data_IF_346259281865
#
_entry.id   IF_346259281865
#
_cell.length_a   1.000
_cell.length_b   1.000
_cell.length_c   1.000
_cell.angle_alpha   90.00
_cell.angle_beta   90.00
_cell.angle_gamma   90.00
#
_symmetry.space_group_name_H-M   'P 1'
#
loop_
_entity.id
_entity.type
_entity.pdbx_description
1 polymer ?
#
# COMPACT_ATOMS: atom_id res chain seq x y z
N UNK A 1 -23.99 -16.45 -0.89
CA UNK A 1 -24.26 -15.90 -2.03
C UNK A 1 -22.87 -15.95 -3.57
N UNK A 2 -23.14 -16.86 -3.86
CA UNK A 2 -21.46 -16.75 -4.98
C UNK A 2 -21.46 -15.96 -5.76
N UNK A 3 -21.02 -14.94 -5.50
CA UNK A 3 -20.82 -13.41 -6.37
C UNK A 3 -20.66 -14.14 -8.39
N UNK A 4 -21.40 -14.39 -8.72
CA UNK A 4 -21.24 -14.73 -10.30
C UNK A 4 -20.46 -13.81 -11.42
N UNK A 5 -20.85 -12.21 -11.53
CA UNK A 5 -20.61 -11.35 -11.95
C UNK A 5 -19.65 -10.47 -10.81
N UNK A 6 -18.66 -9.50 -11.94
CA UNK A 6 -17.68 -8.06 -10.98
C UNK A 6 -18.48 -7.17 -10.10
N UNK A 7 -18.38 -7.01 -9.12
CA UNK A 7 -19.29 -5.92 -7.91
C UNK A 7 -18.12 -4.69 -8.06
N UNK A 8 -18.11 -3.73 -8.06
CA UNK A 8 -17.57 -2.40 -8.52
C UNK A 8 -18.57 -1.06 -7.39
N UNK A 9 -17.21 -0.82 -6.51
CA UNK A 9 -17.85 0.65 -5.86
C UNK A 9 -17.38 1.60 -5.76
N UNK A 10 -17.32 2.76 -5.50
CA UNK A 10 -16.19 3.79 -4.90
C UNK A 10 -15.92 3.24 -3.52
N UNK A 11 -14.84 3.36 -3.00
CA UNK A 11 -14.62 2.64 -1.57
C UNK A 11 -14.55 3.72 -1.07
N UNK A 12 -14.49 4.98 -1.19
CA UNK A 12 -14.44 6.27 -0.23
C UNK A 12 -15.88 6.47 -0.30
N UNK A 13 -16.24 6.94 -1.14
CA UNK A 13 -17.64 7.51 -1.32
C UNK A 13 -19.11 6.70 -0.74
N UNK A 14 -19.18 5.85 -0.80
CA UNK A 14 -20.10 4.23 -0.57
C UNK A 14 -20.10 3.92 0.76
N UNK A 15 -18.55 4.09 1.42
CA UNK A 15 -18.62 4.03 3.23
C UNK A 15 -17.81 4.95 3.70
N UNK A 16 -17.88 5.97 3.40
CA UNK A 16 -17.54 7.45 3.98
C UNK A 16 -18.26 7.23 5.65
N UNK A 17 -19.28 7.03 5.88
CA UNK A 17 -19.24 6.91 7.66
C UNK A 17 -18.46 5.46 8.07
N UNK A 18 -17.82 4.87 7.48
CA UNK A 18 -17.28 3.35 8.36
C UNK A 18 -15.82 4.10 8.47
N UNK A 19 -15.37 5.17 7.18
CA UNK A 19 -14.22 5.87 7.36
C UNK A 19 -14.11 6.45 8.57
N UNK A 20 -15.44 7.16 8.85
CA UNK A 20 -15.29 8.58 9.88
C UNK A 20 -15.92 7.82 11.36
N UNK A 21 -16.27 6.45 11.32
CA UNK A 21 -16.22 5.86 12.46
C UNK A 21 -15.04 5.10 12.81
N UNK A 22 -14.02 4.44 11.74
CA UNK A 22 -13.13 3.89 12.37
C UNK A 22 -11.97 5.04 12.59
N UNK A 23 -11.92 6.49 12.31
CA UNK A 23 -11.41 7.76 12.90
C UNK A 23 -11.62 7.48 14.57
N UNK A 24 -12.73 7.38 15.02
CA UNK A 24 -13.38 7.68 16.24
C UNK A 24 -12.79 6.37 17.01
N UNK A 25 -13.08 5.06 16.33
CA UNK A 25 -12.76 3.68 17.00
C UNK A 25 -11.11 3.83 17.34
N UNK A 26 -10.10 4.10 16.67
CA UNK A 26 -9.11 4.10 16.64
C UNK A 26 -8.27 5.61 17.35
N UNK A 27 -9.16 6.18 17.78
CA UNK A 27 -8.94 7.21 18.71
C UNK A 27 -8.10 8.54 17.72
N UNK A 28 -8.57 8.08 16.85
CA UNK A 28 -7.01 9.42 16.13
C UNK A 28 -7.79 10.46 15.76
N UNK A 29 -6.63 11.53 16.28
CA UNK A 29 -6.71 13.14 17.00
C UNK A 29 -5.81 14.16 15.75
N UNK A 30 -5.95 15.34 15.69
CA UNK A 30 -4.98 15.92 15.02
C UNK A 30 -3.54 15.86 16.15
N UNK A 31 -2.63 16.31 15.12
CA UNK A 31 -1.22 16.11 15.62
C UNK A 31 -0.95 17.61 16.68
N UNK A 32 0.57 18.02 16.88
CA UNK A 32 1.18 19.98 17.46
C UNK A 32 0.19 20.39 16.49
N UNK A 33 0.66 21.79 16.93
CA UNK A 33 0.37 23.10 16.03
C UNK A 33 1.07 23.12 14.91
N UNK A 34 0.33 24.31 13.76
CA UNK A 34 0.80 24.72 12.93
C UNK A 34 2.71 24.87 12.86
N UNK A 35 3.27 25.02 12.20
CA UNK A 35 4.67 24.89 12.22
C UNK A 35 5.38 24.25 13.26
N UNK A 36 5.31 23.09 13.80
CA UNK A 36 5.56 22.49 14.77
C UNK A 36 6.08 20.87 13.98
N UNK A 37 7.09 20.50 14.41
CA UNK A 37 7.94 19.01 13.62
C UNK A 37 6.38 17.79 13.77
N UNK A 38 5.68 17.97 14.80
CA UNK A 38 4.45 16.87 15.20
C UNK A 38 3.12 17.36 14.45
N UNK A 39 3.34 18.48 13.71
CA UNK A 39 1.61 18.90 13.39
C UNK A 39 1.07 17.57 12.43
N UNK A 40 0.06 17.83 12.29
CA UNK A 40 -0.95 17.09 11.72
C UNK A 40 -2.44 17.03 11.87
N UNK A 41 -2.85 17.52 10.71
CA UNK A 41 -4.48 17.82 10.35
C UNK A 41 -5.17 17.09 11.24
N UNK A 42 -6.58 17.57 11.17
CA UNK A 42 -7.71 16.87 11.64
C UNK A 42 -8.03 15.58 11.08
N UNK A 43 -8.72 14.59 11.62
CA UNK A 43 -9.47 13.49 10.49
C UNK A 43 -10.51 14.01 9.97
N UNK A 44 -11.40 15.06 9.91
CA UNK A 44 -12.66 15.78 9.40
C UNK A 44 -12.41 15.06 7.87
N UNK A 45 -12.80 15.27 7.06
CA UNK A 45 -13.25 14.91 5.65
C UNK A 45 -14.42 16.23 5.50
N UNK A 46 -14.30 16.30 4.08
CA UNK A 46 -14.88 17.46 3.47
C UNK A 46 -15.89 16.85 2.76
N UNK A 47 -17.16 17.52 3.18
CA UNK A 47 -18.20 17.04 2.90
C UNK A 47 -18.97 16.65 1.57
N UNK A 48 -19.38 15.66 1.01
CA UNK A 48 -19.65 15.03 -0.49
C UNK A 48 -20.22 15.80 -1.43
N UNK A 49 -20.34 16.84 -1.75
CA UNK A 49 -20.58 18.17 -2.76
C UNK A 49 -19.60 17.68 -4.32
N UNK A 50 -19.96 18.30 -5.14
CA UNK A 50 -20.00 17.18 -6.33
C UNK A 50 -18.50 17.22 -7.14
N UNK A 51 -17.62 17.98 -6.16
CA UNK A 51 -16.11 18.57 -6.47
C UNK A 51 -15.65 17.61 -5.51
N UNK A 52 -16.07 17.31 -4.49
CA UNK A 52 -15.50 16.14 -4.06
C UNK A 52 -15.61 14.51 -3.96
N UNK A 53 -16.85 14.66 -4.32
CA UNK A 53 -16.89 13.37 -5.02
C UNK A 53 -16.55 12.96 -7.03
N UNK A 54 -15.77 14.11 -7.46
CA UNK A 54 -15.06 14.11 -8.65
C UNK A 54 -14.13 13.58 -8.48
N UNK A 55 -13.47 14.35 -6.72
CA UNK A 55 -11.72 13.70 -6.65
C UNK A 55 -11.80 12.51 -5.97
N UNK A 56 -12.55 11.93 -5.50
CA UNK A 56 -12.90 10.62 -5.10
C UNK A 56 -13.39 9.79 -6.42
N UNK A 57 -13.24 10.21 -7.15
CA UNK A 57 -14.30 9.36 -8.72
C UNK A 57 -13.24 8.10 -8.98
N UNK A 58 -11.50 7.96 -8.60
CA UNK A 58 -11.07 7.25 -8.57
C UNK A 58 -10.73 6.13 -8.07
N UNK A 59 -11.14 6.70 -6.37
CA UNK A 59 -11.33 5.39 -5.87
C UNK A 59 -12.35 4.13 -6.07
N UNK A 60 -12.25 3.31 -6.87
CA UNK A 60 -12.79 2.67 -7.44
C UNK A 60 -12.01 0.84 -6.89
N UNK A 61 -12.91 0.21 -6.08
CA UNK A 61 -12.59 -1.09 -6.10
C UNK A 61 -13.30 -2.30 -6.79
N UNK A 62 -12.92 -3.61 -7.28
CA UNK A 62 -13.88 -4.35 -7.27
C UNK A 62 -13.69 -5.67 -6.89
N UNK A 63 -14.49 -6.51 -7.02
CA UNK A 63 -15.11 -8.32 -6.15
C UNK A 63 -14.92 -9.10 -7.69
N UNK A 64 -13.99 -9.63 -8.63
CA UNK A 64 -14.07 -10.80 -9.35
C UNK A 64 -13.64 -11.61 -8.82
N UNK A 65 -14.73 -12.88 -9.49
CA UNK A 65 -14.20 -14.49 -9.15
C UNK A 65 -13.02 -14.81 -10.14
N UNK A 66 -12.27 -15.75 -9.52
CA UNK A 66 -10.86 -16.25 -10.28
C UNK A 66 -11.22 -17.53 -10.71
N UNK A 67 -11.84 -18.13 -10.23
CA UNK A 67 -12.46 -19.79 -10.38
C UNK A 67 -11.99 -20.26 -9.07
N UNK A 68 -11.06 -21.48 -9.06
CA UNK A 68 -11.39 -22.82 -8.36
C UNK A 68 -10.03 -23.17 -8.38
N UNK A 69 -9.05 -23.31 -7.19
CA UNK A 69 -7.89 -24.01 -7.36
C UNK A 69 -7.44 -24.65 -5.95
N UNK A 70 -6.87 -26.56 -6.49
CA UNK A 70 -6.56 -27.68 -5.51
C UNK A 70 -8.24 -27.34 -4.11
N UNK A 71 -9.29 -27.40 -4.51
CA UNK A 71 -10.07 -26.97 -3.90
C UNK A 71 -10.98 -26.05 -3.13
N UNK A 72 -10.01 -25.15 -3.45
CA UNK A 72 -10.70 -23.78 -2.88
C UNK A 72 -11.35 -22.96 -4.17
N UNK A 73 -12.24 -22.27 -3.67
CA UNK A 73 -12.94 -20.93 -4.37
C UNK A 73 -11.62 -19.25 -4.30
N UNK A 74 -11.32 -19.16 -5.48
CA UNK A 74 -10.65 -17.71 -5.59
C UNK A 74 -11.40 -16.71 -5.95
N UNK A 75 -11.38 -15.50 -4.97
CA UNK A 75 -11.73 -14.13 -5.40
C UNK A 75 -10.88 -13.31 -5.51
N UNK A 76 -10.63 -12.09 -6.47
CA UNK A 76 -9.67 -11.11 -6.41
C UNK A 76 -10.62 -10.28 -6.26
N UNK A 77 -9.82 -9.04 -4.84
CA UNK A 77 -10.68 -8.00 -4.24
C UNK A 77 -9.19 -7.02 -5.04
N UNK A 78 -9.85 -6.50 -6.24
CA UNK A 78 -9.08 -5.68 -6.91
C UNK A 78 -9.01 -4.16 -6.35
N UNK A 79 -7.91 -3.98 -6.12
CA UNK A 79 -7.62 -2.11 -5.77
C UNK A 79 -6.82 -1.60 -6.66
N UNK A 80 -7.08 -1.81 -7.90
CA UNK A 80 -5.78 -0.90 -8.69
C UNK A 80 -6.23 -0.09 -9.81
N UNK A 81 -8.02 0.11 -9.69
CA UNK A 81 -8.54 0.58 -10.91
C UNK A 81 -8.55 1.98 -10.99
N UNK A 82 -7.49 2.74 -10.30
CA UNK A 82 -7.05 3.84 -10.47
C UNK A 82 -6.47 4.49 -11.58
N UNK A 83 -6.28 4.48 -12.97
CA UNK A 83 -5.39 4.42 -13.99
C UNK A 83 -4.36 5.11 -13.31
N UNK A 84 -4.05 6.47 -12.85
CA UNK A 84 -3.04 7.46 -12.55
C UNK A 84 -2.32 6.38 -11.15
N UNK A 85 -2.54 5.25 -11.24
CA UNK A 85 -1.28 4.74 -10.22
C UNK A 85 -1.02 3.30 -9.96
N UNK A 86 -2.23 2.30 -10.22
CA UNK A 86 -2.74 1.15 -10.34
C UNK A 86 -2.35 0.72 -8.92
N UNK A 87 -2.61 1.14 -7.90
CA UNK A 87 -2.04 0.69 -6.46
C UNK A 87 -3.42 1.02 -5.61
N UNK A 88 -3.60 0.36 -4.51
CA UNK A 88 -4.27 0.15 -3.26
C UNK A 88 -3.55 1.32 -2.73
N UNK A 89 -2.32 1.76 -2.98
CA UNK A 89 -2.40 3.80 -2.00
C UNK A 89 -3.42 4.37 -2.41
N UNK A 90 -4.01 4.52 -3.96
CA UNK A 90 -4.96 5.43 -3.45
C UNK A 90 -5.54 5.89 -3.04
N UNK A 91 -6.35 5.23 -2.05
CA UNK A 91 -7.58 4.95 -0.57
C UNK A 91 -7.01 5.97 0.14
N UNK A 92 -5.93 5.77 0.87
CA UNK A 92 -5.59 5.97 1.89
C UNK A 92 -4.70 7.57 1.53
N UNK A 93 -4.11 7.73 0.29
CA UNK A 93 -3.59 8.83 -0.20
C UNK A 93 -4.82 9.83 -0.26
N UNK A 94 -5.93 9.38 -0.98
CA UNK A 94 -6.92 10.14 -1.08
C UNK A 94 -7.67 10.62 0.26
N UNK A 95 -7.05 10.18 1.05
CA UNK A 95 -7.96 10.33 2.67
C UNK A 95 -7.30 11.15 3.00
N UNK A 96 -5.90 11.38 3.11
CA UNK A 96 -4.42 11.95 3.25
C UNK A 96 -4.66 13.50 2.90
N UNK A 97 -5.29 13.59 1.41
CA UNK A 97 -5.43 14.68 0.38
C UNK A 97 -6.67 15.46 1.22
N UNK A 98 -7.35 14.70 1.53
CA UNK A 98 -8.73 15.32 1.96
C UNK A 98 -8.89 15.78 3.52
N UNK A 99 -8.15 15.10 4.23
CA UNK A 99 -7.60 16.00 5.54
C UNK A 99 -6.81 17.25 5.37
N UNK A 100 -6.09 16.87 4.06
CA UNK A 100 -5.03 18.38 4.14
C UNK A 100 -6.59 19.61 3.49
N UNK A 101 -7.29 19.32 2.41
CA UNK A 101 -8.08 20.08 2.09
C UNK A 101 -9.43 20.51 2.86
N UNK A 102 -9.49 19.70 4.31
CA UNK A 102 -10.23 19.86 4.86
C UNK A 102 -10.00 21.17 6.43
N UNK A 103 -8.65 20.99 6.46
CA UNK A 103 -8.22 21.72 7.00
C UNK A 103 -7.59 23.04 6.40
N UNK A 104 -7.02 23.16 5.54
CA UNK A 104 -6.75 24.45 4.87
C UNK A 104 -8.18 25.26 4.30
N UNK A 105 -9.36 24.49 4.03
CA UNK A 105 -11.37 25.04 4.14
C UNK A 105 -11.17 25.70 5.09
N UNK A 106 -10.56 24.90 6.71
CA UNK A 106 -11.34 25.93 7.79
C UNK A 106 -10.59 26.57 8.07
N UNK A 107 -9.06 26.46 7.87
CA UNK A 107 -8.31 27.49 9.04
C UNK A 107 -7.48 28.47 7.74
N UNK A 108 -7.44 28.34 6.91
CA UNK A 108 -6.62 28.85 5.35
C UNK A 108 -5.13 28.77 5.69
N UNK A 109 -4.76 27.80 6.20
CA UNK A 109 -3.14 27.07 6.52
C UNK A 109 -3.03 26.95 5.30
N UNK A 110 -1.68 26.92 4.86
CA UNK A 110 -1.26 26.21 3.67
C UNK A 110 -0.07 25.11 3.93
N UNK A 111 -0.50 24.29 3.70
CA UNK A 111 0.50 22.79 4.13
C UNK A 111 1.45 22.57 2.54
N UNK A 112 2.09 21.75 3.08
CA UNK A 112 3.49 20.96 2.23
C UNK A 112 3.36 19.57 2.83
N UNK A 113 2.40 18.55 2.40
CA UNK A 113 2.81 16.97 2.72
C UNK A 113 4.16 16.67 2.15
N UNK A 114 5.38 16.22 3.11
CA UNK A 114 6.39 15.52 3.34
C UNK A 114 6.29 14.02 2.86
N UNK A 115 6.84 13.48 1.84
CA UNK A 115 6.37 11.94 2.12
C UNK A 115 7.64 11.03 1.46
N UNK A 116 8.08 10.65 2.68
CA UNK A 116 9.11 9.56 1.91
C UNK A 116 8.55 8.48 1.24
N UNK A 117 8.81 7.88 0.65
CA UNK A 117 8.41 6.70 -0.24
C UNK A 117 9.17 5.85 -0.44
N UNK A 118 8.59 4.32 -1.05
CA UNK A 118 9.35 3.45 -1.83
C UNK A 118 8.66 3.57 -3.42
N UNK A 119 7.88 4.08 -3.68
CA UNK A 119 7.29 4.13 -4.92
C UNK A 119 5.66 4.40 -4.62
N UNK A 120 4.69 3.32 -4.79
CA UNK A 120 3.54 3.75 -4.51
C UNK A 120 2.70 4.92 -3.61
N UNK A 121 2.89 4.84 -2.32
CA UNK A 121 2.97 6.07 -1.71
C UNK A 121 3.13 7.52 -2.65
N UNK A 122 3.86 7.06 -2.76
CA UNK A 122 4.58 8.95 -3.25
C UNK A 122 3.96 8.87 -4.69
N UNK A 123 3.59 7.83 -5.81
CA UNK A 123 2.80 8.00 -6.78
C UNK A 123 1.37 8.14 -6.35
N UNK A 124 0.68 7.71 -5.32
CA UNK A 124 -0.63 8.02 -5.75
C UNK A 124 -0.69 9.25 -4.73
N UNK A 125 -0.08 9.68 -3.64
CA UNK A 125 0.08 10.70 -3.09
C UNK A 125 0.04 12.31 -3.83
N UNK A 126 0.87 12.35 -5.43
CA UNK A 126 1.28 13.19 -6.13
C UNK A 126 -0.39 13.35 -6.89
N UNK A 127 -0.82 11.94 -7.18
CA UNK A 127 -2.02 11.86 -8.55
C UNK A 127 -3.11 12.46 -7.07
N UNK A 128 -3.20 12.13 -6.47
CA UNK A 128 -4.30 12.46 -5.13
C UNK A 128 -4.29 14.35 -4.97
N UNK A 129 -3.23 14.86 -4.94
CA UNK A 129 -2.85 16.30 -5.53
C UNK A 129 -3.09 16.93 -6.69
N UNK A 130 -3.08 16.24 -7.35
CA UNK A 130 -3.29 16.64 -9.26
C UNK A 130 -4.80 16.57 -8.91
N UNK A 131 -5.32 15.58 -8.65
CA UNK A 131 -6.53 15.63 -8.70
C UNK A 131 -7.58 16.40 -7.83
N UNK A 132 -7.00 16.68 -6.89
CA UNK A 132 -7.97 18.16 -5.90
C UNK A 132 -7.81 19.09 -6.51
N UNK A 133 -6.22 19.12 -6.81
CA UNK A 133 -6.33 21.03 -8.13
C UNK A 133 -7.28 20.71 -9.14
N UNK A 134 -7.20 19.94 -9.70
CA UNK A 134 -8.51 19.28 -11.05
C UNK A 134 -9.72 19.52 -10.99
N UNK A 135 -10.27 19.20 -9.67
CA UNK A 135 -11.44 19.50 -8.75
C UNK A 135 -11.81 20.79 -8.13
N UNK A 136 -10.53 21.58 -8.45
CA UNK A 136 -10.36 22.85 -7.93
C UNK A 136 -10.98 22.94 -6.22
N UNK A 137 -10.46 21.89 -5.55
CA UNK A 137 -11.07 21.50 -3.87
C UNK A 137 -9.74 22.43 -3.21
N UNK A 138 -8.24 23.45 -3.80
CA UNK A 138 -7.27 23.93 -3.20
C UNK A 138 -6.61 24.37 -4.80
N UNK A 139 -5.59 25.74 -4.36
CA UNK A 139 -4.60 25.67 -5.14
C UNK A 139 -3.27 25.15 -4.92
N UNK A 140 -2.12 25.50 -5.70
CA UNK A 140 -0.48 25.36 -5.88
C UNK A 140 0.00 26.10 -4.90
N UNK A 141 -0.52 26.96 -4.39
CA UNK A 141 -0.26 28.08 -3.06
C UNK A 141 -0.97 27.56 -1.47
N UNK A 142 -2.08 26.83 -1.96
CA UNK A 142 -2.88 26.56 -0.18
C UNK A 142 -2.43 25.13 0.22
N UNK A 143 -1.98 24.12 -1.01
CA UNK A 143 -1.75 22.62 -0.42
C UNK A 143 -0.16 22.61 -1.81
N UNK A 144 0.84 21.54 -1.04
CA UNK A 144 1.71 21.24 -1.80
C UNK A 144 2.28 19.80 -1.52
N UNK A 145 2.87 19.14 -2.33
CA UNK A 145 3.43 17.91 -1.63
C UNK A 145 5.49 17.59 -2.18
N UNK A 146 6.17 17.41 -0.89
CA UNK A 146 7.70 17.40 -1.84
C UNK A 146 7.44 15.24 -1.51
N UNK A 147 8.25 14.36 -2.33
CA UNK A 147 8.00 13.27 -2.43
C UNK A 147 9.90 12.87 -2.21
N UNK A 148 10.31 12.27 -1.45
CA UNK A 148 11.29 11.81 -1.23
C UNK A 148 11.85 10.35 -1.43
N UNK A 149 12.29 9.61 -2.77
CA UNK A 149 11.83 8.02 -3.23
C UNK A 149 13.60 7.59 -3.36
N UNK A 150 13.84 6.42 -3.08
CA UNK A 150 15.05 5.94 -3.29
C UNK A 150 15.77 5.92 -4.75
N UNK A 151 16.94 5.66 -5.50
CA UNK A 151 16.95 5.71 -6.46
C UNK A 151 16.52 4.34 -7.45
N UNK A 152 16.25 2.91 -6.31
CA UNK A 152 15.78 1.80 -6.98
C UNK A 152 14.99 1.59 -7.49
N UNK A 153 13.69 2.65 -7.00
CA UNK A 153 12.30 3.01 -7.09
C UNK A 153 12.08 4.05 -8.27
N UNK A 154 13.04 4.51 -8.87
CA UNK A 154 12.87 5.26 -10.73
C UNK A 154 11.54 4.67 -10.86
N UNK A 155 11.61 3.84 -11.45
CA UNK A 155 10.68 3.22 -12.24
C UNK A 155 9.26 3.10 -12.11
N UNK A 156 9.01 3.20 -11.22
CA UNK A 156 7.81 3.43 -11.00
C UNK A 156 7.43 4.83 -10.64
N UNK A 157 7.65 5.81 -10.91
CA UNK A 157 7.25 6.75 -10.73
C UNK A 157 7.27 7.26 -12.05
N UNK A 158 5.83 7.65 -12.75
CA UNK A 158 4.72 8.19 -13.45
C UNK A 158 4.78 10.02 -14.08
N UNK A 159 5.29 10.35 -14.73
CA UNK A 159 5.08 11.66 -15.50
C UNK A 159 3.76 11.95 -14.58
N UNK A 160 3.61 13.26 -14.00
CA UNK A 160 1.98 13.41 -13.52
C UNK A 160 1.58 14.73 -13.92
N UNK A 161 0.49 14.76 -13.73
CA UNK A 161 0.15 16.39 -13.90
C UNK A 161 0.91 17.54 -13.28
N UNK A 162 1.41 16.77 -11.90
CA UNK A 162 1.99 17.89 -10.85
C UNK A 162 3.68 18.02 -11.34
N UNK A 163 4.27 17.58 -12.66
CA UNK A 163 5.25 17.64 -13.54
C UNK A 163 5.51 18.72 -14.57
N UNK A 164 4.41 19.30 -14.70
CA UNK A 164 4.15 19.93 -15.40
C UNK A 164 4.71 21.70 -15.04
N UNK A 165 5.47 22.32 -15.81
CA UNK A 165 6.51 23.54 -15.28
C UNK A 165 5.46 24.29 -14.55
N UNK A 166 3.99 24.65 -14.13
CA UNK A 166 3.05 24.93 -13.83
C UNK A 166 3.44 25.18 -12.24
N UNK A 167 3.13 24.36 -11.58
CA UNK A 167 2.99 23.29 -10.62
C UNK A 167 4.02 22.02 -10.00
N UNK A 168 5.41 22.68 -10.92
CA UNK A 168 6.59 21.38 -10.52
C UNK A 168 7.61 22.15 -9.88
N UNK A 169 7.36 23.42 -9.93
CA UNK A 169 8.77 23.91 -8.03
C UNK A 169 7.80 24.08 -6.71
N UNK A 170 6.55 23.79 -6.73
CA UNK A 170 5.96 23.46 -5.43
C UNK A 170 5.55 22.17 -5.14
N UNK A 171 6.11 21.20 -6.09
CA UNK A 171 6.04 19.69 -5.67
C UNK A 171 6.81 18.86 -6.31
N UNK A 172 7.71 18.93 -5.54
CA UNK A 172 9.36 18.35 -6.12
C UNK A 172 8.78 16.52 -5.80
N UNK A 173 9.80 16.17 -6.81
CA UNK A 173 10.16 14.84 -7.14
C UNK A 173 11.64 14.76 -6.50
N UNK A 174 11.87 14.27 -5.34
CA UNK A 174 13.44 14.10 -5.21
C UNK A 174 13.98 12.63 -4.99
N UNK A 175 14.94 12.34 -5.71
CA UNK A 175 15.29 10.93 -5.94
C UNK A 175 16.63 10.73 -4.84
N UNK A 176 16.11 9.91 -3.58
CA UNK A 176 17.50 9.83 -2.81
C UNK A 176 18.92 9.01 -3.10
N UNK A 177 19.73 9.19 -3.46
CA UNK A 177 21.41 8.73 -3.77
C UNK A 177 21.77 8.09 -2.90
N UNK A 178 21.24 7.98 -1.24
CA UNK A 178 22.27 7.06 -0.83
C UNK A 178 22.08 5.79 -0.41
N UNK A 179 23.28 5.21 -0.04
CA UNK A 179 23.54 3.76 -0.49
C UNK A 179 22.17 2.47 0.03
N UNK A 180 21.84 3.46 1.70
CA UNK A 180 20.30 2.74 1.91
C UNK A 180 19.27 3.22 1.73
N UNK A 181 18.36 1.72 1.04
CA UNK A 181 17.34 3.02 0.65
C UNK A 181 16.07 3.01 1.70
N UNK A 182 16.46 2.41 2.80
CA UNK A 182 15.37 3.00 4.05
C UNK A 182 16.20 4.55 4.34
N UNK A 183 17.16 4.82 4.35
CA UNK A 183 17.47 6.31 4.55
C UNK A 183 16.80 7.09 4.06
N UNK A 184 16.05 7.39 3.33
CA UNK A 184 15.00 8.11 2.86
C UNK A 184 13.81 8.31 4.29
N UNK A 185 13.36 7.95 4.74
CA UNK A 185 12.69 8.22 5.76
C UNK A 185 13.20 8.83 7.19
N UNK A 186 14.39 8.64 7.43
CA UNK A 186 15.41 9.20 8.53
C UNK A 186 15.68 10.44 7.68
N UNK A 187 16.26 11.23 6.62
CA UNK A 187 16.03 12.36 5.86
C UNK A 187 14.79 12.94 5.79
N UNK A 188 13.83 12.26 5.38
CA UNK A 188 12.35 12.91 5.52
C UNK A 188 11.96 13.37 6.71
N UNK A 189 12.08 12.49 8.13
CA UNK A 189 12.28 13.10 9.32
C UNK A 189 12.86 14.01 9.71
N UNK A 190 14.12 14.13 9.90
CA UNK A 190 14.97 15.10 9.94
C UNK A 190 14.38 16.51 8.87
N UNK A 191 14.33 16.93 7.95
CA UNK A 191 14.07 17.84 7.30
C UNK A 191 12.61 18.22 7.60
N UNK A 192 11.82 17.62 8.63
CA UNK A 192 10.41 18.14 9.02
C UNK A 192 10.61 18.80 10.72
N UNK A 193 11.57 17.74 11.25
CA UNK A 193 11.97 18.25 12.57
C UNK A 193 12.81 19.34 12.70
N UNK A 194 13.61 19.88 11.65
CA UNK A 194 14.52 21.04 11.85
C UNK A 194 14.09 22.09 11.23
N UNK A 195 12.94 21.88 10.31
CA UNK A 195 12.93 22.95 9.73
C UNK A 195 11.29 23.34 9.31
N UNK A 196 10.25 22.13 10.46
CA UNK A 196 9.13 23.07 10.61
C UNK A 196 8.51 24.42 10.78
N UNK A 197 9.20 25.08 12.05
CA UNK A 197 9.71 26.39 12.39
C UNK A 197 9.43 27.49 11.22
N UNK A 198 11.20 27.01 10.37
CA UNK A 198 11.46 28.19 9.36
C UNK A 198 10.72 27.97 7.95
N UNK A 199 10.06 26.73 7.74
CA UNK A 199 8.99 26.56 6.82
C UNK A 199 7.82 27.87 7.05
N UNK A 200 7.65 27.99 7.91
CA UNK A 200 6.06 28.46 9.01
C UNK A 200 6.57 29.45 8.72
N UNK A 201 7.43 30.08 9.45
CA UNK A 201 7.65 31.57 10.03
C UNK A 201 8.05 32.43 9.03
N UNK A 202 8.59 31.75 8.29
CA UNK A 202 9.29 32.94 6.57
C UNK A 202 8.40 32.65 5.61
N UNK A 203 7.97 31.69 5.24
CA UNK A 203 7.14 31.19 4.25
C UNK A 203 5.76 31.13 4.54
N UNK A 204 4.94 31.19 5.26
CA UNK A 204 3.74 30.47 6.05
C UNK A 204 3.46 29.38 5.57
N UNK A 205 4.09 27.74 5.48
CA UNK A 205 3.67 27.06 5.26
C UNK A 205 3.95 26.02 6.35
N UNK A 206 2.91 25.10 6.71
CA UNK A 206 3.19 23.95 7.79
C UNK A 206 3.81 23.15 6.93
N UNK A 207 4.85 22.62 7.17
CA UNK A 207 4.94 21.00 7.28
C UNK A 207 4.38 20.04 7.47
N UNK A 208 3.95 18.74 7.30
CA UNK A 208 2.91 17.58 7.61
C UNK A 208 3.58 16.26 6.93
N UNK A 209 4.81 15.49 8.20
CA UNK A 209 5.26 14.38 7.78
C UNK A 209 4.00 13.24 7.91
N UNK A 210 3.26 12.84 6.18
CA UNK A 210 2.49 11.91 6.57
C UNK A 210 2.72 10.60 7.01
N UNK A 211 3.44 10.28 7.87
CA UNK A 211 3.84 8.39 7.98
C UNK A 211 2.77 8.03 9.39
N UNK A 212 2.47 8.75 9.70
CA UNK A 212 1.11 8.24 11.24
C UNK A 212 0.28 6.99 10.62
N UNK A 213 0.54 5.77 11.09
CA UNK A 213 -0.46 4.46 10.28
C UNK A 213 -1.81 5.19 10.67
N UNK A 214 -2.30 5.45 11.27
CA UNK A 214 -3.60 6.00 11.36
C UNK A 214 -4.73 6.13 10.13
N UNK A 215 -3.62 7.10 9.27
CA UNK A 215 -3.66 7.66 8.08
C UNK A 215 -4.17 6.52 7.03
N UNK A 216 -3.71 5.30 6.93
CA UNK A 216 -3.95 4.17 6.49
C UNK A 216 -5.29 3.21 6.99
N UNK A 217 -5.19 2.96 8.46
CA UNK A 217 -6.11 1.93 8.99
C UNK A 217 -7.28 2.73 8.69
N UNK A 218 -8.00 3.48 8.66
CA UNK A 218 -8.78 4.63 8.70
C UNK A 218 -9.48 4.67 7.08
N UNK A 219 -8.73 4.61 6.05
CA UNK A 219 -9.16 4.34 4.78
C UNK A 219 -9.51 3.17 4.02
N UNK A 220 -8.37 2.04 4.76
CA UNK A 220 -8.51 0.60 4.71
C UNK A 220 -9.57 -0.19 5.24
N UNK A 221 -10.48 0.35 6.33
CA UNK A 221 -11.16 -0.26 7.33
C UNK A 221 -12.68 -0.20 5.94
N UNK A 222 -12.91 0.92 5.21
CA UNK A 222 -14.20 0.65 3.97
C UNK A 222 -13.66 -0.77 3.25
N UNK A 223 -12.82 -1.38 2.96
CA UNK A 223 -12.43 -2.64 2.71
C UNK A 223 -13.55 -3.60 3.12
N UNK A 224 -13.34 -3.60 4.58
CA UNK A 224 -14.17 -4.40 5.03
C UNK A 224 -15.87 -4.53 4.68
N UNK A 225 -16.59 -2.84 4.72
CA UNK A 225 -17.90 -2.64 4.59
C UNK A 225 -17.92 -2.88 3.16
N UNK A 226 -17.12 -2.54 2.26
CA UNK A 226 -17.46 -2.98 0.78
C UNK A 226 -17.41 -4.60 0.60
N UNK A 227 -16.83 -5.67 1.51
CA UNK A 227 -16.59 -7.26 1.62
C UNK A 227 -18.14 -7.13 1.62
N UNK A 228 -18.65 -6.72 2.96
CA UNK A 228 -19.80 -7.19 3.61
C UNK A 228 -20.88 -6.65 2.74
N UNK A 229 -20.79 -5.67 2.09
CA UNK A 229 -22.17 -5.48 1.28
C UNK A 229 -21.80 -6.53 -0.01
N UNK A 230 -20.96 -7.04 -0.52
CA UNK A 230 -20.81 -7.28 -2.12
C UNK A 230 -20.80 -8.70 -1.93
N UNK A 231 -20.22 -9.52 -0.79
CA UNK A 231 -19.71 -10.95 -0.40
C UNK A 231 -19.91 -11.13 1.20
N UNK A 232 -21.23 -11.12 1.33
CA UNK A 232 -20.78 -11.17 3.30
C UNK A 232 -20.13 -12.48 3.52
N UNK A 233 -19.03 -13.11 4.28
CA UNK A 233 -18.79 -14.17 4.70
C UNK A 233 -19.76 -15.20 5.52
N UNK A 234 -20.07 -16.23 4.87
CA UNK A 234 -21.09 -17.15 5.22
C UNK A 234 -20.13 -18.16 5.67
N UNK A 235 -19.09 -18.34 5.33
CA UNK A 235 -18.11 -19.78 6.20
C UNK A 235 -16.72 -19.16 6.43
N UNK A 236 -15.69 -20.13 6.02
CA UNK A 236 -14.46 -19.83 6.65
C UNK A 236 -13.35 -19.35 5.20
N UNK A 237 -13.13 -18.10 5.42
CA UNK A 237 -12.25 -17.32 4.77
C UNK A 237 -10.84 -16.87 4.72
N UNK A 238 -10.03 -17.06 4.23
CA UNK A 238 -9.32 -16.42 4.38
C UNK A 238 -8.23 -15.05 3.32
N UNK A 239 -7.92 -13.73 4.02
CA UNK A 239 -7.71 -12.77 2.51
C UNK A 239 -5.95 -13.01 2.78
N UNK A 240 -5.78 -13.36 1.51
CA UNK A 240 -3.99 -13.08 1.03
C UNK A 240 -3.20 -11.60 0.47
N UNK A 241 -2.60 -11.70 0.92
CA UNK A 241 -2.01 -10.49 0.27
C UNK A 241 -0.84 -10.05 0.75
N UNK A 242 0.22 -9.72 -0.51
CA UNK A 242 1.29 -9.09 -0.91
C UNK A 242 1.83 -8.36 0.65
N UNK A 243 2.62 -8.10 1.21
CA UNK A 243 3.11 -7.33 2.60
C UNK A 243 4.26 -6.95 2.86
N UNK A 244 4.15 -5.63 3.03
CA UNK A 244 5.40 -4.99 3.91
C UNK A 244 5.43 -5.01 5.04
N UNK A 245 4.09 -4.21 5.32
CA UNK A 245 4.16 -4.23 6.80
C UNK A 245 2.17 -3.99 7.47
N UNK A 246 1.83 -4.64 6.25
CA UNK A 246 0.19 -5.27 6.45
C UNK A 246 -0.50 -4.51 6.66
N UNK A 247 -0.40 -2.76 6.48
CA UNK A 247 -1.31 -1.81 6.99
C UNK A 247 -2.96 -1.74 6.23
N UNK A 248 -2.45 -2.63 5.29
CA UNK A 248 -3.98 -3.03 4.63
C UNK A 248 -5.31 -4.12 5.18
N UNK A 249 -4.48 -5.11 5.84
CA UNK A 249 -5.14 -5.89 6.50
C UNK A 249 -5.64 -5.73 7.88
N UNK A 250 -4.59 -4.52 8.57
CA UNK A 250 -4.77 -4.18 9.80
C UNK A 250 -6.41 -2.71 9.60
N UNK A 251 -6.11 -2.39 8.62
CA UNK A 251 -7.22 -1.15 8.11
C UNK A 251 -8.32 -2.21 8.17
N UNK A 252 -8.25 -2.98 7.66
CA UNK A 252 -9.79 -4.17 7.05
C UNK A 252 -10.13 -4.75 8.25
N UNK A 253 -9.15 -5.23 9.09
CA UNK A 253 -9.70 -5.57 10.58
C UNK A 253 -10.43 -4.47 11.22
N UNK A 254 -9.76 -3.01 11.18
CA UNK A 254 -10.54 -2.00 12.08
C UNK A 254 -12.07 -1.88 11.40
N UNK A 255 -12.05 -1.96 10.02
CA UNK A 255 -13.76 -2.17 9.26
C UNK A 255 -14.44 -3.20 10.15
N UNK A 256 -13.90 -4.29 10.03
CA UNK A 256 -14.58 -5.37 11.02
C UNK A 256 -15.02 -4.94 12.33
N UNK A 257 -14.07 -4.09 13.02
CA UNK A 257 -14.32 -3.95 14.57
C UNK A 257 -15.35 -3.41 14.28
N UNK A 258 -15.37 -2.03 13.42
CA UNK A 258 -16.46 -0.91 13.09
C UNK A 258 -17.83 -1.76 13.11
N UNK A 259 -18.12 -2.79 11.85
CA UNK A 259 -18.97 -3.29 11.67
C UNK A 259 -19.52 -3.93 12.72
N UNK A 260 -18.97 -4.49 13.17
CA UNK A 260 -19.09 -5.70 14.81
C UNK A 260 -19.98 -4.86 15.62
N UNK A 261 -19.31 -3.54 15.89
CA UNK A 261 -19.74 -3.00 16.81
C UNK A 261 -21.04 -1.60 16.56
N UNK A 262 -21.28 -2.08 15.11
CA UNK A 262 -22.84 -1.62 14.60
C UNK A 262 -24.21 -2.84 14.56
N UNK A 263 -23.73 -4.12 14.44
CA UNK A 263 -24.38 -5.15 14.62
C UNK A 263 -24.33 -6.04 13.04
N UNK A 264 -23.49 -5.36 12.16
CA UNK A 264 -23.76 -5.13 10.73
C UNK A 264 -22.81 -6.64 10.20
N UNK A 265 -22.08 -7.26 11.09
CA UNK A 265 -21.21 -8.31 10.90
C UNK A 265 -21.02 -8.95 11.97
N UNK A 266 -21.16 -10.69 12.02
CA UNK A 266 -20.76 -11.68 13.23
C UNK A 266 -19.41 -11.53 13.20
N UNK A 267 -18.96 -11.45 14.26
CA UNK A 267 -17.88 -12.17 15.15
C UNK A 267 -17.17 -13.12 14.58
N UNK A 268 -17.99 -14.12 14.91
CA UNK A 268 -17.61 -15.47 14.46
C UNK A 268 -17.26 -15.48 12.93
N UNK A 269 -18.11 -14.79 12.62
CA UNK A 269 -17.54 -14.35 10.87
C UNK A 269 -16.13 -14.12 10.16
N UNK A 270 -15.09 -13.53 11.30
CA UNK A 270 -13.58 -13.18 10.70
C UNK A 270 -13.07 -13.70 10.03
N UNK A 271 -12.38 -13.04 9.34
CA UNK A 271 -11.48 -14.30 8.38
C UNK A 271 -10.36 -14.17 8.87
N UNK A 272 -9.31 -15.33 8.19
CA UNK A 272 -8.22 -15.48 8.40
C UNK A 272 -7.05 -14.63 7.29
N UNK A 273 -5.89 -14.64 7.68
CA UNK A 273 -4.80 -13.87 7.03
C UNK A 273 -3.72 -14.50 6.13
N UNK A 274 -3.72 -14.56 5.45
CA UNK A 274 -2.28 -15.50 4.92
C UNK A 274 -1.14 -14.05 4.29
N UNK A 275 -0.17 -14.10 4.92
CA UNK A 275 0.85 -12.99 4.66
C UNK A 275 1.88 -13.62 3.77
N UNK A 276 1.67 -12.49 2.18
CA UNK A 276 2.65 -13.07 1.32
C UNK A 276 4.00 -12.22 1.13
N UNK A 277 5.18 -12.69 1.54
CA UNK A 277 6.38 -12.34 1.03
C UNK A 277 7.55 -12.16 0.12
N UNK A 278 8.38 -11.93 -0.20
CA UNK A 278 9.60 -12.14 -0.90
C UNK A 278 11.07 -12.88 0.18
N UNK A 279 11.57 -13.34 -0.67
CA UNK A 279 12.87 -13.92 -0.06
C UNK A 279 13.56 -12.61 0.09
N UNK A 280 13.78 -11.34 -0.05
CA UNK A 280 15.03 -10.39 0.29
C UNK A 280 14.10 -9.77 1.62
N UNK A 281 12.90 -9.94 2.32
CA UNK A 281 12.15 -9.07 3.32
C UNK A 281 11.10 -9.93 3.87
N UNK A 282 11.64 -11.36 4.19
CA UNK A 282 10.22 -12.18 4.85
C UNK A 282 10.15 -12.13 6.15
N UNK A 283 10.45 -10.45 6.77
CA UNK A 283 10.22 -10.47 8.12
C UNK A 283 8.78 -10.70 8.90
N UNK A 284 7.62 -10.44 8.10
CA UNK A 284 6.56 -10.64 8.85
C UNK A 284 6.82 -12.28 8.92
N UNK A 285 6.73 -12.97 8.23
CA UNK A 285 6.72 -13.97 7.81
C UNK A 285 7.55 -14.76 9.35
N UNK A 286 8.80 -14.51 9.74
CA UNK A 286 9.51 -14.74 10.07
C UNK A 286 9.12 -14.45 12.04
N UNK A 287 8.74 -13.08 11.74
CA UNK A 287 7.52 -12.81 12.95
C UNK A 287 6.86 -13.72 13.83
N UNK A 288 5.97 -13.83 12.27
CA UNK A 288 4.61 -14.78 12.69
C UNK A 288 5.59 -16.36 13.23
N UNK A 289 6.33 -16.73 13.23
CA UNK A 289 6.41 -17.89 13.29
C UNK A 289 7.81 -18.31 14.06
N UNK A 290 8.59 -16.80 14.53
CA UNK A 290 9.43 -17.25 15.39
C UNK A 290 9.30 -16.72 16.68
N UNK A 291 8.87 -14.88 16.44
CA UNK A 291 8.71 -14.02 17.41
C UNK A 291 9.68 -13.07 17.02
N UNK A 292 10.59 -13.35 15.93
CA UNK A 292 11.98 -12.82 15.60
C UNK A 292 12.00 -12.62 14.05
N UNK A 293 12.60 -11.40 14.13
CA UNK A 293 13.11 -10.63 12.44
C UNK A 293 14.15 -11.27 11.71
N UNK A 294 15.28 -12.09 12.42
CA UNK A 294 17.08 -12.74 12.49
C UNK A 294 16.71 -13.16 10.91
N UNK A 295 17.33 -13.78 10.47
CA UNK A 295 17.73 -14.07 8.87
C UNK A 295 18.11 -15.11 9.05
N UNK A 296 18.65 -15.90 10.22
CA UNK A 296 19.14 -16.88 10.52
C UNK A 296 17.58 -18.00 10.83
N UNK A 297 17.17 -17.71 11.30
CA UNK A 297 15.57 -18.26 11.11
C UNK A 297 15.17 -18.54 9.65
N UNK A 298 15.43 -18.44 8.54
CA UNK A 298 15.34 -18.67 7.23
C UNK A 298 15.66 -20.00 6.58
N UNK A 299 15.30 -20.89 6.11
CA UNK A 299 16.10 -22.23 6.26
C UNK A 299 17.29 -21.76 5.26
N UNK A 300 18.30 -22.86 5.34
CA UNK A 300 19.49 -22.65 4.69
C UNK A 300 19.54 -23.23 3.36
N UNK A 301 19.70 -22.86 2.41
CA UNK A 301 20.10 -23.20 0.73
C UNK A 301 21.29 -23.84 0.52
N UNK A 302 21.20 -25.00 0.17
CA UNK A 302 22.25 -25.51 -1.34
C UNK A 302 22.22 -25.74 -2.54
N UNK A 303 23.00 -25.02 -3.06
CA UNK A 303 23.54 -24.69 -4.51
C UNK A 303 23.62 -25.84 -5.27
N UNK A 304 22.71 -26.20 -5.87
CA UNK A 304 22.45 -27.25 -6.92
C UNK A 304 23.47 -26.88 -8.22
N UNK A 305 24.78 -27.00 -8.29
CA UNK A 305 25.68 -26.63 -9.35
C UNK A 305 25.20 -27.55 -10.96
N UNK A 306 24.39 -28.76 -10.36
CA UNK A 306 24.12 -29.35 -11.99
C UNK A 306 22.99 -28.50 -12.68
N UNK A 307 22.04 -27.85 -11.49
CA UNK A 307 20.82 -27.03 -11.84
C UNK A 307 21.35 -25.41 -12.31
N UNK A 308 21.87 -24.79 -11.76
CA UNK A 308 22.49 -23.51 -11.24
C UNK A 308 21.73 -23.22 -10.39
N UNK A 309 20.94 -23.74 -9.44
CA UNK A 309 19.90 -22.98 -8.56
C UNK A 309 20.21 -23.81 -6.68
N UNK A 310 19.59 -22.73 -6.28
CA UNK A 310 19.26 -22.72 -4.51
C UNK A 310 18.16 -23.82 -4.63
N UNK A 311 18.23 -24.95 -3.21
CA UNK A 311 17.46 -25.45 -3.04
C UNK A 311 17.16 -25.71 -1.37
N UNK A 312 16.14 -26.03 -0.83
CA UNK A 312 15.84 -26.21 0.77
C UNK A 312 14.60 -27.21 0.60
N UNK A 313 14.29 -27.98 1.53
CA UNK A 313 13.31 -28.97 1.94
C UNK A 313 12.88 -28.68 3.97
N UNK A 314 13.63 -28.02 4.24
CA UNK A 314 13.21 -27.44 5.94
C UNK A 314 12.43 -27.29 6.37
N UNK A 315 11.49 -25.89 5.08
CA UNK A 315 10.50 -25.39 5.78
C UNK A 315 10.03 -25.03 4.54
N UNK A 316 8.06 -25.39 4.64
CA UNK A 316 7.60 -25.11 3.37
C UNK A 316 6.94 -23.81 2.85
N UNK A 317 7.09 -22.86 4.09
CA UNK A 317 6.80 -21.75 3.76
C UNK A 317 7.46 -20.92 2.85
N UNK A 318 8.78 -21.13 2.55
CA UNK A 318 9.79 -20.83 1.93
C UNK A 318 10.28 -21.69 0.62
N UNK A 319 10.51 -21.12 -0.50
CA UNK A 319 10.84 -21.75 -1.94
C UNK A 319 11.38 -22.76 -1.76
N UNK A 320 10.81 -23.89 -2.30
CA UNK A 320 11.92 -25.22 -2.22
C UNK A 320 13.04 -25.30 -3.33
N UNK A 321 12.88 -24.36 -4.24
CA UNK A 321 13.76 -23.85 -5.07
C UNK A 321 14.19 -22.16 -5.69
N UNK A 322 15.20 -21.86 -5.84
CA UNK A 322 15.05 -19.80 -6.23
C UNK A 322 16.67 -20.37 -6.69
N UNK A 323 16.43 -19.00 -7.55
CA UNK A 323 17.51 -18.25 -8.13
C UNK A 323 18.78 -18.24 -7.46
N UNK A 324 18.29 -17.49 -6.90
CA UNK A 324 19.33 -16.46 -5.59
C UNK A 324 18.30 -16.45 -4.29
N UNK A 325 18.83 -17.03 -3.70
CA UNK A 325 18.37 -16.64 -1.99
C UNK A 325 18.10 -15.41 -1.29
N UNK A 326 18.73 -14.55 -1.95
CA UNK A 326 19.31 -13.06 -1.73
C UNK A 326 18.43 -12.06 -2.52
N UNK A 327 17.81 -12.79 -3.54
CA UNK A 327 17.31 -12.04 -4.39
C UNK A 327 16.13 -10.98 -3.70
N UNK A 328 16.06 -9.85 -4.14
CA UNK A 328 15.00 -8.70 -4.10
C UNK A 328 14.05 -8.94 -5.28
N UNK A 329 12.85 -9.27 -5.52
CA UNK A 329 11.66 -9.39 -6.26
C UNK A 329 11.10 -7.87 -6.55
N UNK A 330 11.26 -7.18 -5.54
CA UNK A 330 9.82 -6.01 -5.82
C UNK A 330 10.94 -4.93 -4.70
N UNK A 331 11.64 -4.03 -4.91
CA UNK A 331 12.39 -3.25 -3.90
C UNK A 331 11.21 -2.27 -3.18
N UNK A 332 10.09 -2.20 -3.83
CA UNK A 332 8.84 -1.92 -3.12
C UNK A 332 8.80 -2.36 -1.82
N UNK A 333 9.09 -3.71 -1.50
CA UNK A 333 9.07 -4.42 0.28
C UNK A 333 10.50 -4.16 0.46
N UNK A 334 10.58 -3.00 0.59
CA UNK A 334 11.88 -3.59 1.69
C UNK A 334 11.47 -2.88 3.11
N UNK A 335 10.22 -3.06 3.52
CA UNK A 335 10.28 -2.26 5.33
C UNK A 335 10.91 -3.57 6.21
N UNK A 336 11.96 -3.52 6.83
CA UNK A 336 12.65 -4.57 7.62
C UNK A 336 11.56 -4.02 9.10
N UNK A 337 11.91 -5.30 9.79
CA UNK A 337 10.73 -4.83 11.36
C UNK A 337 9.55 -4.37 11.79
N UNK A 338 8.87 -4.69 10.75
CA UNK A 338 7.59 -3.54 10.72
C UNK A 338 6.89 -3.63 11.92
N UNK A 339 6.65 -2.63 12.22
CA UNK A 339 5.99 -2.11 13.51
C UNK A 339 4.45 -2.66 13.49
N UNK A 340 3.80 -3.12 12.50
CA UNK A 340 2.62 -3.95 12.16
C UNK A 340 2.89 -5.29 12.67
N UNK A 341 3.67 -5.90 12.75
CA UNK A 341 4.03 -7.68 13.10
C UNK A 341 3.33 -7.96 13.97
N UNK A 342 3.40 -7.40 15.83
CA UNK A 342 2.64 -8.07 16.49
C UNK A 342 1.39 -7.68 16.76
N UNK A 343 0.43 -7.03 15.87
CA UNK A 343 -0.79 -6.41 15.66
C UNK A 343 -1.02 -7.83 14.64
N UNK A 344 -0.34 -7.56 13.86
CA UNK A 344 -0.73 -9.07 12.73
C UNK A 344 -0.72 -10.18 13.17
N UNK A 345 0.35 -10.55 14.26
CA UNK A 345 0.94 -12.16 14.19
C UNK A 345 -0.41 -12.50 15.72
N UNK A 346 -0.96 -11.44 16.38
CA UNK A 346 -2.40 -11.20 16.98
C UNK A 346 -3.36 -11.85 16.27
N UNK A 347 -3.84 -11.20 15.33
CA UNK A 347 -4.62 -11.60 14.41
C UNK A 347 -4.51 -12.87 13.62
N UNK A 348 -3.60 -12.94 12.89
CA UNK A 348 -3.68 -14.50 12.54
C UNK A 348 -3.54 -15.79 13.45
N UNK A 349 -3.01 -15.31 14.93
CA UNK A 349 -3.10 -16.63 15.31
C UNK A 349 -4.53 -16.83 16.32
N UNK A 350 -5.56 -15.49 16.34
CA UNK A 350 -6.60 -15.14 16.74
C UNK A 350 -7.70 -15.67 15.98
N UNK A 351 -7.88 -15.86 14.64
CA UNK A 351 -8.97 -15.78 13.55
C UNK A 351 -8.48 -16.94 12.36
N UNK A 352 -6.92 -17.55 12.64
CA UNK A 352 -6.23 -18.37 11.66
C UNK A 352 -5.69 -17.30 10.66
N UNK A 353 -4.91 -18.56 9.40
CA UNK A 353 -3.82 -17.90 8.62
C UNK A 353 -2.74 -18.92 9.03
N UNK A 354 -1.93 -17.82 8.39
CA UNK A 354 0.24 -18.50 7.91
C UNK A 354 0.76 -16.92 7.29
N UNK A 355 1.90 -17.18 6.69
CA UNK A 355 2.95 -16.90 5.98
C UNK A 355 3.60 -17.47 5.04
N UNK A 356 3.70 -16.72 4.32
CA UNK A 356 4.52 -17.42 2.86
C UNK A 356 5.32 -16.44 2.39
N UNK A 357 6.55 -17.42 1.83
CA UNK A 357 7.68 -16.27 1.15
C UNK A 357 7.55 -17.24 -0.48
N UNK A 358 7.64 -16.32 -1.61
CA UNK A 358 7.59 -16.65 -2.34
C UNK A 358 8.85 -16.12 -3.79
N UNK A 359 9.38 -16.33 -4.34
CA UNK A 359 10.55 -16.58 -5.07
C UNK A 359 10.19 -15.96 -6.58
N UNK A 360 11.15 -15.08 -7.13
CA UNK A 360 10.84 -14.63 -8.28
C UNK A 360 10.58 -15.90 -9.94
N UNK A 361 11.32 -16.50 -9.50
CA UNK A 361 11.14 -18.14 -10.15
C UNK A 361 9.39 -18.66 -9.99
N UNK A 362 9.18 -19.12 -8.78
CA UNK A 362 8.24 -19.54 -8.48
C UNK A 362 7.14 -18.59 -9.32
N UNK A 363 6.91 -16.80 -9.15
CA UNK A 363 6.23 -15.98 -9.84
C UNK A 363 6.20 -16.02 -11.40
N UNK A 364 7.31 -16.31 -12.09
CA UNK A 364 7.54 -16.58 -13.02
C UNK A 364 6.88 -18.04 -13.64
N UNK A 365 7.18 -18.70 -13.30
CA UNK A 365 6.53 -20.34 -13.23
C UNK A 365 4.84 -19.86 -13.62
N UNK A 366 4.08 -19.56 -12.68
CA UNK A 366 2.90 -18.94 -12.54
C UNK A 366 2.39 -18.02 -13.57
N UNK A 367 2.89 -17.58 -13.99
CA UNK A 367 2.96 -16.28 -14.97
C UNK A 367 1.95 -16.08 -15.58
N UNK A 368 1.68 -17.52 -16.54
CA UNK A 368 1.02 -17.77 -17.62
C UNK A 368 -0.56 -18.25 -17.29
N UNK A 369 -1.08 -18.76 -16.43
CA UNK A 369 -1.95 -18.95 -14.92
C UNK A 369 -2.40 -17.95 -14.79
N UNK A 370 -1.61 -17.33 -13.99
CA UNK A 370 -2.12 -15.51 -13.37
C UNK A 370 -2.97 -14.91 -14.27
N UNK A 371 -1.96 -14.78 -15.38
CA UNK A 371 -1.84 -13.81 -16.27
C UNK A 371 -3.53 -13.92 -16.76
N UNK A 372 -3.74 -15.46 -16.83
CA UNK A 372 -5.48 -15.76 -17.99
C UNK A 372 -6.20 -15.57 -16.93
N UNK A 373 -6.22 -15.92 -15.39
CA UNK A 373 -7.04 -15.77 -14.11
C UNK A 373 -7.51 -14.03 -14.26
N UNK A 374 -6.08 -13.28 -14.06
CA UNK A 374 -6.43 -11.94 -13.95
C UNK A 374 -7.18 -11.44 -15.67
N UNK A 375 -6.82 -11.80 -16.63
CA UNK A 375 -7.30 -11.38 -17.78
C UNK A 375 -8.86 -11.92 -17.49
N UNK A 376 -9.57 -12.43 -17.38
CA UNK A 376 -10.91 -13.02 -17.20
C UNK A 376 -11.87 -12.21 -16.04
N UNK A 377 -10.88 -11.73 -14.94
CA UNK A 377 -11.34 -10.57 -14.17
C UNK A 377 -10.99 -9.35 -14.97
N UNK A 378 -11.05 -8.67 -15.77
CA UNK A 378 -10.49 -7.70 -16.26
C UNK A 378 -9.51 -6.86 -16.04
N UNK A 379 -8.38 -7.64 -15.38
CA UNK A 379 -7.14 -6.99 -15.26
C UNK A 379 -5.93 -7.56 -16.05
N UNK A 380 -5.09 -6.26 -16.90
CA UNK A 380 -4.23 -6.97 -17.89
C UNK A 380 -2.74 -6.74 -17.13
N UNK A 381 -2.11 -8.22 -17.40
CA UNK A 381 -0.42 -8.14 -16.88
C UNK A 381 0.15 -8.24 -18.59
N UNK A 382 1.70 -7.60 -18.25
CA UNK A 382 2.28 -7.86 -20.04
C UNK A 382 2.11 -9.06 -20.37
N UNK A 383 2.46 -9.63 -21.84
CA UNK A 383 3.21 -10.82 -21.79
C UNK A 383 4.30 -11.37 -21.39
N UNK A 384 5.47 -10.32 -21.31
CA UNK A 384 6.51 -10.82 -20.61
C UNK A 384 6.52 -10.64 -19.59
N UNK A 385 7.02 -11.21 -18.50
CA UNK A 385 7.02 -10.62 -16.91
C UNK A 385 8.26 -9.79 -16.85
N UNK A 386 9.64 -9.67 -17.59
CA UNK A 386 10.53 -8.99 -17.36
C UNK A 386 9.73 -7.27 -17.50
N UNK A 387 8.44 -7.08 -18.39
CA UNK A 387 7.83 -5.70 -18.30
C UNK A 387 6.86 -5.44 -17.02
N UNK A 388 6.82 -6.30 -15.83
CA UNK A 388 6.00 -6.03 -14.85
C UNK A 388 7.12 -5.18 -13.71
N UNK A 389 6.35 -3.80 -13.87
CA UNK A 389 7.12 -3.39 -12.56
C UNK A 389 6.19 -3.34 -11.30
N UNK A 390 5.60 -3.68 -10.80
CA UNK A 390 4.89 -3.97 -9.54
C UNK A 390 4.25 -5.75 -9.29
N UNK A 391 5.09 -6.14 -9.08
CA UNK A 391 4.92 -7.75 -8.64
C UNK A 391 3.83 -8.04 -7.65
N UNK A 392 3.44 -7.21 -7.06
CA UNK A 392 2.31 -7.60 -5.64
C UNK A 392 1.16 -8.43 -6.08
N UNK A 393 0.16 -8.21 -7.21
CA UNK A 393 -0.50 -9.73 -7.32
C UNK A 393 -0.12 -10.53 -7.22
N UNK A 394 0.67 -10.81 -8.15
CA UNK A 394 1.51 -11.68 -9.10
C UNK A 394 2.20 -12.63 -7.76
N UNK A 395 2.86 -11.73 -6.95
CA UNK A 395 3.23 -12.63 -5.14
C UNK A 395 2.69 -12.95 -4.63
N UNK A 396 1.37 -12.22 -4.54
CA UNK A 396 -0.47 -12.72 -3.16
C UNK A 396 -0.77 -13.90 -4.09
N UNK A 397 -1.00 -14.01 -5.38
CA UNK A 397 -1.71 -15.33 -6.10
C UNK A 397 -0.48 -16.48 -6.42
N UNK A 398 0.84 -16.76 -6.40
CA UNK A 398 1.97 -17.15 -6.30
C UNK A 398 1.52 -17.88 -4.92
N UNK A 399 1.64 -16.61 -4.06
CA UNK A 399 1.75 -17.13 -2.48
C UNK A 399 0.30 -17.88 -2.19
N UNK A 400 -0.74 -17.75 -2.84
CA UNK A 400 -2.38 -18.38 -2.51
C UNK A 400 -1.69 -20.11 -3.40
N UNK A 401 -1.49 -19.67 -4.54
CA UNK A 401 -1.44 -21.36 -5.18
C UNK A 401 -0.22 -22.27 -4.37
N UNK A 402 1.12 -21.58 -4.05
CA UNK A 402 2.04 -22.23 -3.16
C UNK A 402 1.64 -22.64 -1.65
N UNK A 403 0.76 -22.16 -1.02
CA UNK A 403 -0.07 -22.32 0.26
C UNK A 403 -1.22 -23.54 -0.16
N UNK A 404 -2.14 -23.65 -0.87
CA UNK A 404 -2.72 -24.38 -1.27
C UNK A 404 -2.00 -25.86 -1.41
N UNK A 405 -0.75 -25.88 -2.56
CA UNK A 405 0.04 -26.88 -2.85
C UNK A 405 0.72 -27.22 -2.41
N UNK A 406 1.39 -26.62 -0.74
CA UNK A 406 1.82 -27.46 0.48
C UNK A 406 1.09 -27.33 1.43
N UNK A 407 -0.23 -27.59 1.50
CA UNK A 407 -1.39 -27.92 2.42
C UNK A 407 -0.77 -26.75 3.27
N UNK A 408 -0.42 -25.86 3.61
CA UNK A 408 -0.90 -24.66 4.42
C UNK A 408 -1.90 -24.06 4.55
N UNK A 409 -3.23 -24.29 3.40
CA UNK A 409 -4.61 -23.77 3.82
C UNK A 409 -5.32 -24.38 4.26
N UNK A 410 -5.93 -24.88 5.34
CA UNK A 410 -6.88 -25.94 5.52
C UNK A 410 -8.29 -25.89 4.57
N UNK A 411 -8.47 -26.99 3.99
CA UNK A 411 -9.56 -27.75 2.78
C UNK A 411 -10.97 -26.94 3.30
N UNK A 412 -11.42 -26.71 1.80
CA UNK A 412 -12.73 -25.55 1.96
C UNK A 412 -12.57 -24.52 2.09
N UNK A 413 -11.79 -23.51 2.64
CA UNK A 413 -11.30 -22.56 2.43
C UNK A 413 -11.85 -21.49 1.19
N UNK A 414 -12.47 -20.37 1.09
CA UNK A 414 -12.39 -19.48 0.29
C UNK A 414 -11.15 -18.25 0.28
N UNK A 415 -10.31 -18.07 -0.35
CA UNK A 415 -9.37 -17.25 -0.50
C UNK A 415 -9.63 -15.79 -1.43
N UNK A 416 -9.77 -14.89 -0.53
CA UNK A 416 -9.68 -13.70 -1.42
C UNK A 416 -8.24 -12.59 -1.47
N UNK A 417 -7.62 -12.59 -2.79
CA UNK A 417 -6.52 -12.14 -3.25
C UNK A 417 -6.66 -10.63 -3.19
N UNK A 418 -5.81 -9.83 -2.40
CA UNK A 418 -5.71 -8.63 -2.36
C UNK A 418 -4.85 -8.27 -3.75
N UNK A 419 -5.70 -8.34 -4.90
CA UNK A 419 -4.94 -7.15 -5.88
C UNK A 419 -4.50 -5.53 -5.30
N UNK A 420 -3.27 -5.55 -4.77
CA UNK A 420 -2.90 -4.02 -4.53
C UNK A 420 -1.98 -3.57 -5.15
N UNK A 421 -1.84 -4.03 -6.57
CA UNK A 421 -0.36 -3.17 -7.60
C UNK A 421 -0.53 -4.09 -8.85
N UNK A 422 -0.79 -3.53 -9.88
CA UNK A 422 0.01 -3.78 -11.10
C UNK A 422 0.12 -3.21 -12.09
N UNK A 423 1.13 -3.07 -12.63
CA UNK A 423 1.78 -1.67 -13.67
C UNK A 423 2.72 -2.71 -14.82
N UNK A 424 2.87 -2.27 -15.80
CA UNK A 424 4.13 -2.70 -16.66
C UNK A 424 4.63 -0.66 -17.09
N UNK A 425 5.42 -1.10 -17.84
CA UNK A 425 5.72 -0.13 -18.97
C UNK A 425 5.14 0.88 -19.88
N UNK A 426 3.88 1.03 -19.85
CA UNK A 426 2.97 1.67 -20.42
C UNK A 426 2.74 2.86 -20.19
N UNK A 427 3.60 3.37 -19.40
CA UNK A 427 3.80 5.25 -18.92
C UNK A 427 4.95 5.85 -18.99
N UNK A 428 5.40 7.33 -18.81
CA UNK A 428 6.51 7.45 -19.48
C UNK A 428 7.34 7.89 -17.80
N UNK A 429 8.14 7.52 -17.44
CA UNK A 429 9.21 7.20 -16.27
C UNK A 429 9.25 8.71 -16.31
N UNK A 430 9.05 9.34 -14.82
CA UNK A 430 9.48 10.87 -14.37
C UNK A 430 10.69 11.21 -13.88
N UNK A 431 11.52 12.12 -14.36
CA UNK A 431 12.81 12.70 -13.91
C UNK A 431 12.69 12.97 -12.58
N UNK A 432 13.50 12.82 -11.43
CA UNK A 432 13.48 13.43 -10.46
C UNK A 432 13.85 15.18 -10.73
N UNK A 433 12.88 15.86 -9.79
CA UNK A 433 13.78 17.37 -9.69
C UNK A 433 14.75 17.60 -9.19
N UNK A 434 15.32 16.86 -7.77
CA UNK A 434 16.61 17.40 -7.49
C UNK A 434 17.20 15.58 -7.38
N UNK A 435 18.80 15.51 -7.52
CA UNK A 435 19.27 14.33 -6.74
C UNK A 435 19.31 14.93 -5.25
N UNK A 436 19.24 13.88 -4.04
CA UNK A 436 19.64 14.17 -2.75
C UNK A 436 19.91 12.96 -1.76
N UNK A 437 20.77 13.55 -0.94
CA UNK A 437 21.81 12.78 -0.13
C UNK A 437 22.06 13.42 1.56
N UNK A 438 21.66 14.73 1.41
CA UNK A 438 21.97 15.19 2.97
C UNK A 438 20.49 15.99 3.06
N UNK A 439 20.42 16.51 4.31
CA UNK A 439 19.33 17.42 4.47
C UNK A 439 19.48 19.25 4.04
N UNK A 440 20.80 19.42 3.45
CA UNK A 440 21.50 20.59 2.82
C UNK A 440 21.04 20.84 1.48
N UNK A 441 20.75 18.98 0.84
CA UNK A 441 19.88 19.15 -0.81
C UNK A 441 18.82 19.28 -0.56
N UNK A 442 17.87 18.71 0.30
CA UNK A 442 16.51 18.64 0.99
C UNK A 442 16.13 19.96 0.72
N UNK A 443 16.47 21.24 1.85
CA UNK A 443 16.23 22.50 1.71
C UNK A 443 16.54 23.06 0.47
N UNK A 444 17.98 22.75 0.22
CA UNK A 444 17.89 23.77 -1.32
C UNK A 444 16.84 23.59 -2.51
N UNK A 445 16.17 22.06 -2.60
CA UNK A 445 15.47 21.69 -3.06
C UNK A 445 13.82 22.46 -3.32
N UNK A 446 13.36 22.00 -1.78
CA UNK A 446 12.40 22.84 -1.22
C UNK A 446 11.64 24.12 -0.45
N UNK A 447 12.84 24.64 -0.10
CA UNK A 447 12.63 25.89 0.76
C UNK A 447 13.51 27.07 0.01
N UNK A 448 14.65 26.68 -0.43
CA UNK A 448 15.54 27.86 -1.62
C UNK A 448 14.80 28.06 -2.74
N UNK A 449 13.90 27.29 -2.75
CA UNK A 449 12.99 27.56 -4.36
C UNK A 449 11.72 28.42 -3.91
N UNK A 450 11.34 28.87 -3.05
CA UNK A 450 10.10 29.37 -2.40
C UNK A 450 10.15 30.94 -2.18
#
# INVERSE_FOLDING_TARGET
MTVTTPATRNMITDYYDVIASAVRRCGAVPGDAPGTPGFAPGFDLPELTPAVREFYAAATVSWSPLGHYGGHDLTVLDLTANPGTRTTKTFASMVIVARAVEHIRRTGERLCIVTPTSGNKGVALRDSVARAYAAGLVTPEQLSIVVLAPAATRHKFRHDALADPATRAVNPLLRYTGADPEGVKALGRAFVDEYAATAYDKHGVTLWYTLDLRNYLVADAARAAFEADVSPATGSRWHAHAVSSAFGLLGYNLGRDVLEAAGDADPAARPGFLLVQHLGTPDMVLSLRHGSFERDHCPAYTLDESRGVWTQDADLRFPAVTDDPAEVLDPTFYTHRPVTSPAMNALVRRHGGDGIVVSRRECVRRYPVARQWLADAGLTLPEDPARLREWSILMALTGVCNAVDRGLVPAGHEIVVHGTGSYCDDFRIAEPDAEVSTLADVVAAVLDQR
#
